data_IF_271974507691
#
_entry.id   IF_271974507691
#
_cell.length_a   1.000
_cell.length_b   1.000
_cell.length_c   1.000
_cell.angle_alpha   90.00
_cell.angle_beta   90.00
_cell.angle_gamma   90.00
#
_symmetry.space_group_name_H-M   'P 1'
#
loop_
_entity.id
_entity.type
_entity.pdbx_description
1 polymer ?
#
# COMPACT_ATOMS: atom_id res chain seq x y z
N UNK A 1 -15.14 2.64 20.30
CA UNK A 1 -15.62 2.66 19.44
C UNK A 1 -16.50 1.91 18.90
N UNK A 2 -16.50 0.68 18.09
CA UNK A 2 -17.19 -0.05 17.72
C UNK A 2 -18.52 -0.41 18.40
N UNK A 3 -18.17 -0.62 20.00
CA UNK A 3 -19.41 -0.94 21.01
C UNK A 3 -20.77 0.16 21.05
N UNK A 4 -20.13 1.60 20.52
CA UNK A 4 -20.89 2.70 20.23
C UNK A 4 -21.51 2.53 18.99
N UNK A 5 -21.07 2.48 18.34
CA UNK A 5 -21.52 2.14 16.42
C UNK A 5 -22.62 0.71 16.79
N UNK A 6 -22.30 -0.32 17.42
CA UNK A 6 -23.03 -1.47 17.87
C UNK A 6 -24.51 -1.34 19.06
N UNK A 7 -24.13 0.14 19.54
CA UNK A 7 -25.07 0.07 20.49
C UNK A 7 -26.44 1.25 19.80
N UNK A 8 -25.99 1.96 18.88
CA UNK A 8 -26.94 2.68 17.83
C UNK A 8 -27.45 2.11 16.49
N UNK A 9 -26.93 1.17 16.57
CA UNK A 9 -27.83 -0.55 15.49
C UNK A 9 -29.33 -0.49 16.13
N UNK A 10 -29.04 -0.93 17.34
CA UNK A 10 -29.87 -2.12 17.67
C UNK A 10 -31.40 -1.43 18.09
N UNK A 11 -31.40 -0.38 18.72
CA UNK A 11 -32.54 0.39 19.06
C UNK A 11 -32.95 1.65 18.68
N UNK A 12 -31.82 2.28 18.21
CA UNK A 12 -32.45 4.16 17.52
C UNK A 12 -33.00 3.89 16.13
N UNK A 13 -32.07 3.28 15.40
CA UNK A 13 -32.14 3.04 14.19
C UNK A 13 -33.64 2.79 13.40
N UNK A 14 -33.92 1.79 13.66
CA UNK A 14 -35.47 0.93 13.66
C UNK A 14 -36.38 1.72 13.35
N UNK A 15 -36.51 2.63 15.20
CA UNK A 15 -37.38 3.89 15.37
C UNK A 15 -37.93 4.82 14.67
N UNK A 16 -36.65 4.90 14.01
CA UNK A 16 -36.61 6.24 13.10
C UNK A 16 -36.88 6.37 11.16
N UNK A 17 -36.17 4.88 11.37
CA UNK A 17 -36.73 4.51 9.82
C UNK A 17 -38.53 4.22 9.42
N UNK A 18 -38.88 4.33 10.94
CA UNK A 18 -40.44 3.68 10.96
C UNK A 18 -41.05 5.09 10.52
N UNK A 19 -40.69 6.05 11.32
CA UNK A 19 -41.26 7.35 11.53
C UNK A 19 -41.26 8.31 10.54
N UNK A 20 -40.06 8.66 9.89
CA UNK A 20 -39.57 9.38 8.90
C UNK A 20 -39.23 8.77 7.65
N UNK A 21 -39.07 7.64 7.14
CA UNK A 21 -38.82 7.17 5.79
C UNK A 21 -37.39 7.32 5.54
N UNK A 22 -36.27 7.63 6.28
CA UNK A 22 -35.04 7.88 6.23
C UNK A 22 -34.41 6.79 6.31
N UNK A 23 -33.67 6.98 5.01
CA UNK A 23 -32.65 5.43 5.08
C UNK A 23 -31.13 5.85 5.29
N UNK A 24 -30.82 5.39 6.67
CA UNK A 24 -29.40 5.37 7.09
C UNK A 24 -28.39 4.52 6.44
N UNK A 25 -27.39 4.72 5.75
CA UNK A 25 -26.24 4.05 5.07
C UNK A 25 -24.95 4.50 5.86
N UNK A 26 -24.46 3.55 6.40
CA UNK A 26 -22.74 3.69 6.84
C UNK A 26 -22.21 3.13 5.83
N UNK A 27 -22.25 4.22 4.32
CA UNK A 27 -21.58 4.07 3.26
C UNK A 27 -20.53 4.42 2.61
N UNK A 28 -20.31 5.77 3.43
CA UNK A 28 -19.23 6.54 2.72
C UNK A 28 -17.69 5.87 3.29
N UNK A 29 -17.13 5.77 4.78
CA UNK A 29 -16.09 5.42 5.17
C UNK A 29 -15.88 4.47 4.65
N UNK A 30 -16.17 3.08 4.67
CA UNK A 30 -15.45 2.22 3.63
C UNK A 30 -14.91 2.12 1.96
N UNK A 31 -15.98 3.08 1.56
CA UNK A 31 -15.99 3.26 0.11
C UNK A 31 -14.36 4.53 -0.05
N UNK A 32 -14.57 5.29 0.78
CA UNK A 32 -13.30 6.21 0.86
C UNK A 32 -12.14 5.20 1.18
N UNK A 33 -12.15 4.16 2.00
CA UNK A 33 -11.33 3.42 2.58
C UNK A 33 -10.51 2.76 1.48
N UNK A 34 -11.99 2.18 0.40
CA UNK A 34 -11.32 1.36 -0.74
C UNK A 34 -10.74 2.37 -1.71
N UNK A 35 -11.13 3.69 -2.54
CA UNK A 35 -11.17 4.20 -3.11
C UNK A 35 -9.30 4.77 -2.54
N UNK A 36 -9.09 5.13 -1.43
CA UNK A 36 -8.12 5.52 -1.04
C UNK A 36 -6.61 4.29 -1.31
N UNK A 37 -6.97 2.84 -0.62
CA UNK A 37 -6.61 2.30 -0.98
C UNK A 37 -6.12 1.22 -2.51
N UNK A 38 -7.01 1.31 -3.48
CA UNK A 38 -7.34 1.47 -4.85
C UNK A 38 -6.27 2.85 -5.36
N UNK A 39 -6.29 4.06 -4.94
CA UNK A 39 -5.56 4.93 -5.36
C UNK A 39 -3.61 4.88 -5.10
N UNK A 40 -3.58 4.11 -3.98
CA UNK A 40 -2.34 3.65 -3.29
C UNK A 40 -1.58 2.89 -3.86
N UNK A 41 -2.83 1.47 -4.16
CA UNK A 41 -2.28 0.55 -5.31
C UNK A 41 -1.49 0.89 -6.46
N UNK A 42 -2.51 2.07 -7.42
CA UNK A 42 -2.19 2.16 -8.38
C UNK A 42 -0.80 2.91 -8.71
N UNK A 43 -0.69 4.37 -7.49
CA UNK A 43 0.92 5.00 -6.48
C UNK A 43 1.78 3.64 -7.35
N UNK A 44 1.76 2.76 -6.02
CA UNK A 44 2.54 2.01 -5.81
C UNK A 44 3.28 1.52 -7.60
N UNK A 45 2.28 0.68 -8.21
CA UNK A 45 2.53 0.32 -10.12
C UNK A 45 3.43 1.47 -10.23
N UNK A 46 2.68 2.49 -10.57
CA UNK A 46 3.33 3.64 -11.44
C UNK A 46 4.62 3.98 -10.96
N UNK A 47 4.53 4.06 -9.67
CA UNK A 47 6.19 3.82 -8.74
C UNK A 47 7.29 2.87 -9.07
N UNK A 48 6.55 1.68 -9.40
CA UNK A 48 7.37 0.08 -10.15
C UNK A 48 7.71 0.56 -11.64
N UNK A 49 6.93 0.95 -12.30
CA UNK A 49 7.47 1.02 -13.95
C UNK A 49 8.48 2.32 -14.01
N UNK A 50 8.22 3.86 -12.86
CA UNK A 50 9.41 4.74 -12.82
C UNK A 50 10.67 4.20 -12.36
N UNK A 51 11.11 2.97 -11.49
CA UNK A 51 11.61 2.80 -10.88
C UNK A 51 12.54 2.19 -12.11
N UNK A 52 11.95 1.20 -13.46
CA UNK A 52 11.83 0.43 -14.44
C UNK A 52 12.90 1.34 -15.38
N UNK A 53 12.04 2.39 -15.58
CA UNK A 53 12.42 3.39 -16.36
C UNK A 53 14.04 4.26 -16.44
N UNK A 54 14.28 4.61 -14.95
CA UNK A 54 15.14 4.97 -14.36
C UNK A 54 16.14 3.77 -14.13
N UNK A 55 16.20 3.17 -14.52
CA UNK A 55 17.42 1.95 -14.35
C UNK A 55 17.60 1.54 -16.09
N UNK A 56 16.44 1.35 -16.48
CA UNK A 56 17.08 0.98 -18.15
C UNK A 56 17.58 1.95 -18.45
N UNK A 57 17.51 3.29 -18.38
CA UNK A 57 18.44 4.25 -18.81
C UNK A 57 19.69 4.07 -18.96
N UNK A 58 20.40 4.15 -17.71
CA UNK A 58 21.75 3.95 -17.39
C UNK A 58 22.50 2.68 -17.64
N UNK A 59 21.58 1.81 -17.39
CA UNK A 59 22.22 0.29 -17.80
C UNK A 59 22.13 -0.27 -19.52
N UNK A 60 21.72 0.57 -20.08
CA UNK A 60 21.27 0.27 -21.46
C UNK A 60 20.51 -0.72 -21.82
N UNK A 61 19.69 -1.67 -21.34
CA UNK A 61 19.52 -2.69 -21.30
C UNK A 61 18.25 -3.16 -20.41
N UNK A 62 17.16 -4.03 -21.23
CA UNK A 62 15.62 -3.94 -20.52
C UNK A 62 15.78 -5.43 -19.58
N UNK A 63 16.62 -5.90 -19.86
CA UNK A 63 16.72 -7.57 -19.30
C UNK A 63 17.10 -7.13 -17.66
N UNK A 64 18.44 -6.45 -17.34
CA UNK A 64 19.05 -6.02 -16.65
C UNK A 64 17.98 -5.28 -15.12
N UNK A 65 17.31 -4.34 -15.91
CA UNK A 65 16.41 -3.87 -14.32
C UNK A 65 15.66 -4.46 -14.52
N UNK A 66 15.04 -5.80 -14.76
CA UNK A 66 13.76 -6.94 -14.27
C UNK A 66 15.01 -7.91 -13.22
N UNK A 67 15.82 -7.74 -12.78
CA UNK A 67 17.01 -8.69 -12.29
C UNK A 67 16.93 -8.38 -10.82
N UNK A 68 17.53 -6.59 -11.10
CA UNK A 68 17.31 -5.61 -9.69
C UNK A 68 15.77 -5.31 -9.15
N UNK A 69 14.85 -5.54 -9.85
CA UNK A 69 13.53 -5.37 -9.46
C UNK A 69 13.49 -6.51 -8.51
N UNK A 70 13.80 -7.83 -9.02
CA UNK A 70 13.38 -9.07 -8.28
C UNK A 70 13.93 -8.79 -6.71
N UNK A 71 14.50 -7.90 -6.61
CA UNK A 71 14.79 -7.56 -4.64
C UNK A 71 13.68 -7.03 -4.00
N UNK A 72 12.74 -6.41 -4.79
CA UNK A 72 11.72 -5.69 -4.35
C UNK A 72 10.93 -6.31 -3.30
N UNK A 73 10.51 -7.95 -3.95
CA UNK A 73 9.55 -8.75 -2.99
C UNK A 73 10.06 -8.81 -2.10
N UNK A 74 11.72 -8.96 -1.75
CA UNK A 74 12.52 -9.38 -0.20
C UNK A 74 11.96 -8.33 0.71
N UNK A 75 12.00 -6.77 -0.21
CA UNK A 75 11.73 -5.58 0.46
C UNK A 75 10.56 -5.94 1.62
N UNK A 76 9.56 -6.01 0.76
CA UNK A 76 8.05 -6.15 1.46
C UNK A 76 8.12 -7.18 2.14
N UNK A 77 8.59 -8.56 2.04
CA UNK A 77 8.72 -9.45 3.15
C UNK A 77 9.54 -8.69 4.18
N UNK A 78 10.11 -8.01 4.26
CA UNK A 78 11.29 -7.59 5.46
C UNK A 78 10.08 -6.66 6.34
N UNK A 79 9.18 -5.55 5.32
CA UNK A 79 8.46 -4.93 5.94
C UNK A 79 7.11 -5.46 6.44
N UNK A 80 6.81 -6.09 6.07
CA UNK A 80 5.74 -7.13 6.51
C UNK A 80 6.20 -7.73 7.57
N UNK A 81 7.27 -8.21 7.79
CA UNK A 81 8.12 -8.95 9.20
C UNK A 81 7.99 -7.68 10.25
N UNK A 82 8.72 -7.02 9.38
CA UNK A 82 9.02 -5.65 10.91
C UNK A 82 7.48 -5.00 11.37
N UNK A 83 7.01 -5.08 10.49
CA UNK A 83 5.47 -4.61 10.98
C UNK A 83 5.04 -5.39 12.30
N UNK A 84 5.09 -7.00 12.05
CA UNK A 84 4.38 -7.86 12.61
C UNK A 84 5.36 -8.45 13.91
N UNK A 85 6.49 -7.86 13.93
CA UNK A 85 7.13 -8.07 15.45
C UNK A 85 7.45 -6.87 15.90
N UNK A 86 7.04 -5.58 15.53
CA UNK A 86 6.55 -4.42 16.02
C UNK A 86 4.98 -4.40 16.83
N UNK A 87 4.21 -5.37 16.19
CA UNK A 87 3.00 -5.10 16.45
C UNK A 87 1.97 -4.07 16.19
N UNK A 88 2.79 -4.02 14.69
CA UNK A 88 1.90 -2.25 13.91
C UNK A 88 1.41 -2.91 13.11
N UNK A 89 -0.02 -2.06 12.72
CA UNK A 89 -1.02 -2.61 11.49
C UNK A 89 -0.43 -1.77 10.50
N UNK A 90 -0.62 -2.35 8.77
CA UNK A 90 -0.44 -1.71 8.15
C UNK A 90 -1.31 -0.41 7.75
N UNK A 91 -0.71 0.25 7.47
CA UNK A 91 -0.96 2.00 6.83
C UNK A 91 -0.73 2.57 5.63
N UNK A 92 -1.53 3.57 5.57
CA UNK A 92 -0.36 4.24 3.86
C UNK A 92 0.62 4.90 4.24
N UNK A 93 1.54 5.33 5.49
CA UNK A 93 2.86 5.62 5.48
C UNK A 93 3.59 4.06 5.50
N UNK A 94 2.99 2.81 5.63
CA UNK A 94 4.00 1.38 5.29
C UNK A 94 3.96 1.43 3.93
N UNK A 95 3.07 1.78 3.31
CA UNK A 95 3.33 1.51 1.93
C UNK A 95 4.04 2.50 1.35
N UNK A 96 4.01 4.42 1.83
CA UNK A 96 5.03 4.85 1.42
C UNK A 96 6.52 4.36 1.91
N UNK A 97 6.36 3.70 3.15
CA UNK A 97 7.97 3.01 3.92
C UNK A 97 8.24 1.82 2.47
N UNK A 98 7.47 1.08 2.21
CA UNK A 98 8.12 0.12 1.41
C UNK A 98 8.09 1.01 -0.03
N UNK A 99 7.77 1.37 -0.76
CA UNK A 99 8.39 2.59 -1.88
C UNK A 99 9.84 3.25 -1.69
N UNK A 100 9.74 3.81 -0.14
CA UNK A 100 11.43 4.06 -0.37
C UNK A 100 12.69 3.27 -0.13
N UNK A 101 12.01 2.02 0.56
CA UNK A 101 12.70 0.64 1.03
C UNK A 101 13.10 0.29 -0.44
N UNK A 102 12.02 0.01 -1.36
CA UNK A 102 12.12 -0.33 -2.54
C UNK A 102 13.83 0.60 -3.58
N UNK A 103 13.51 2.07 -3.01
CA UNK A 103 14.71 2.86 -3.65
C UNK A 103 15.82 2.35 -3.66
N UNK A 104 16.22 2.07 -2.13
CA UNK A 104 17.23 1.81 -1.34
C UNK A 104 17.87 0.69 -1.88
N UNK A 105 17.31 -0.92 -1.73
CA UNK A 105 17.30 -1.97 -1.77
C UNK A 105 17.71 -1.84 -3.26
N UNK A 106 17.18 -1.13 -4.63
CA UNK A 106 17.57 -1.25 -5.85
C UNK A 106 18.69 -0.33 -6.24
N UNK A 107 19.27 0.57 -5.34
CA UNK A 107 20.43 1.55 -5.61
C UNK A 107 21.17 0.96 -5.14
N UNK A 108 21.79 -0.43 -3.93
CA UNK A 108 22.53 -1.38 -3.59
C UNK A 108 22.70 -2.13 -4.91
N UNK A 109 21.82 -2.95 -5.37
CA UNK A 109 21.85 -4.10 -6.55
C UNK A 109 22.69 -3.14 -7.67
N UNK A 110 21.95 -2.51 -8.42
CA UNK A 110 22.93 -1.32 -8.86
C UNK A 110 24.26 -1.45 -9.00
N UNK A 111 24.49 -0.92 -7.74
CA UNK A 111 25.74 -0.79 -6.94
C UNK A 111 26.78 -1.89 -7.55
N UNK A 112 26.23 -3.19 -6.96
CA UNK A 112 26.71 -4.41 -6.76
C UNK A 112 26.60 -5.06 -8.56
N UNK A 113 26.10 -4.69 -9.16
CA UNK A 113 25.75 -4.86 -10.70
C UNK A 113 27.06 -3.77 -11.56
N UNK A 114 26.62 -2.69 -11.33
CA UNK A 114 28.18 -1.91 -12.16
C UNK A 114 29.62 -2.09 -11.55
N UNK A 115 29.99 -3.03 -10.51
CA UNK A 115 31.18 -3.36 -10.17
C UNK A 115 31.71 -4.72 -10.26
N UNK A 116 30.30 -5.45 -11.01
CA UNK A 116 30.56 -6.58 -11.61
C UNK A 116 31.00 -6.62 -13.07
N UNK A 117 30.82 -5.36 -13.66
CA UNK A 117 30.86 -5.38 -15.51
C UNK A 117 31.80 -4.01 -15.29
#
# INVERSE_FOLDING_TARGET
>A
MEAVVKALNMQTLPDLQQRYGVTVKFGGETEEDEKATASMRLGFIISLVMIYVLLAIPLKSYGRPLIIMSVIPFGIIGAIAGHLLLDMTMSMLSVFGIIALSGVVVNDSLLLMSSIL
#
